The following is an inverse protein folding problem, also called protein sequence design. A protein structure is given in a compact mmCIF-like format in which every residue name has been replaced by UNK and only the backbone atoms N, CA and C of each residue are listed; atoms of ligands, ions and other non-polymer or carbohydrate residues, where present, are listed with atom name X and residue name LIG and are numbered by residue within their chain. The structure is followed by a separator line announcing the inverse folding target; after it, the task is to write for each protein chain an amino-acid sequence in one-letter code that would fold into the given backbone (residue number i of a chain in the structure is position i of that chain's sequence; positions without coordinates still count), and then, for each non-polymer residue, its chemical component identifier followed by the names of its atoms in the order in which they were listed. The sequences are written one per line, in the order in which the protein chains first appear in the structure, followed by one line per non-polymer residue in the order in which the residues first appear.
data_IF_077208307564
#
_entry.id   IF_077208307564
#
_cell.length_a   1.000
_cell.length_b   1.000
_cell.length_c   1.000
_cell.angle_alpha   90.00
_cell.angle_beta   90.00
_cell.angle_gamma   90.00
#
_symmetry.space_group_name_H-M   'P 1'
#
loop_
_entity.id
_entity.type
_entity.pdbx_description
1 polymer ?
#
# COMPACT_ATOMS: atom_id res chain seq x y z
N UNK A 1 -14.27 -4.51 7.84
CA UNK A 1 -13.80 -3.28 6.77
C UNK A 1 -13.62 -3.86 5.47
N UNK A 2 -14.26 -2.97 4.63
CA UNK A 2 -14.51 -3.24 3.15
C UNK A 2 -13.01 -2.35 3.09
N UNK A 3 -12.23 -3.38 1.58
CA UNK A 3 -11.20 -3.13 0.93
C UNK A 3 -11.70 -2.39 -0.10
N UNK A 4 -11.16 -0.69 -0.08
CA UNK A 4 -11.71 -0.03 -1.40
C UNK A 4 -10.97 -0.21 -2.47
N UNK A 5 -10.37 -1.37 -2.74
CA UNK A 5 -9.67 -1.89 -4.11
C UNK A 5 -10.56 -3.12 -4.59
N UNK A 6 -10.25 -4.19 -3.77
CA UNK A 6 -11.47 -5.74 -4.09
C UNK A 6 -13.00 -5.46 -3.90
N UNK A 7 -13.33 -4.91 -3.15
CA UNK A 7 -14.64 -4.11 -2.13
C UNK A 7 -14.71 -5.80 -1.47
N UNK A 8 -13.75 -6.43 -1.06
CA UNK A 8 -13.80 -7.96 0.03
C UNK A 8 -14.10 -7.30 1.63
N UNK A 9 -14.20 -7.66 2.43
CA UNK A 9 -14.32 -7.75 3.82
C UNK A 9 -13.09 -8.20 4.21
N UNK A 10 -12.27 -7.26 5.02
CA UNK A 10 -11.25 -7.68 5.90
C UNK A 10 -11.12 -6.94 7.32
N UNK A 11 -10.46 -8.23 7.77
CA UNK A 11 -10.20 -7.45 9.29
C UNK A 11 -9.21 -6.27 9.43
N UNK A 12 -8.33 -6.64 8.90
CA UNK A 12 -7.20 -5.25 8.70
C UNK A 12 -7.15 -4.52 7.40
N UNK A 13 -7.22 -3.11 7.34
CA UNK A 13 -6.97 -2.84 6.06
C UNK A 13 -5.87 -1.46 6.52
N UNK A 14 -4.80 -1.67 5.63
CA UNK A 14 -3.63 -0.25 5.47
C UNK A 14 -4.08 1.03 4.75
N UNK A 15 -2.99 1.59 4.70
CA UNK A 15 -3.33 2.57 4.23
C UNK A 15 -2.50 2.75 3.39
N UNK A 16 -2.41 2.77 1.60
CA UNK A 16 -1.32 3.22 0.64
C UNK A 16 -1.47 4.51 0.38
N UNK A 17 -0.25 5.10 0.93
CA UNK A 17 0.13 6.19 0.77
C UNK A 17 0.11 7.02 -0.08
N UNK A 18 0.39 6.39 -1.62
CA UNK A 18 0.00 6.88 -3.02
C UNK A 18 -1.02 6.98 -3.69
N UNK A 19 -2.31 6.19 -3.90
CA UNK A 19 -3.33 6.38 -3.84
C UNK A 19 -4.48 6.62 -2.60
N UNK A 20 -3.68 6.81 -1.34
CA UNK A 20 -4.73 7.57 -0.35
C UNK A 20 -5.79 6.12 -0.21
N UNK A 21 -5.58 5.20 -0.54
CA UNK A 21 -6.81 4.00 -0.74
C UNK A 21 -6.41 3.14 0.98
N UNK A 22 -7.64 2.65 1.54
CA UNK A 22 -7.68 1.59 2.66
C UNK A 22 -7.69 0.29 1.89
N UNK A 23 -6.46 -0.45 1.62
CA UNK A 23 -6.46 -1.68 0.88
C UNK A 23 -6.36 -2.90 2.08
N UNK A 24 -6.90 -4.16 1.87
CA UNK A 24 -7.01 -5.31 2.62
C UNK A 24 -4.93 -5.95 2.53
N UNK A 25 -4.63 -6.98 2.96
CA UNK A 25 -3.34 -7.39 3.02
C UNK A 25 -3.05 -8.06 1.30
N UNK A 26 -4.26 -8.73 1.30
CA UNK A 26 -4.19 -9.45 -0.45
C UNK A 26 -4.29 -8.21 -0.99
N UNK A 27 -4.52 -6.94 -1.21
CA UNK A 27 -4.26 -6.22 -2.62
C UNK A 27 -2.94 -5.09 -2.35
N UNK A 28 -2.23 -5.80 -1.02
CA UNK A 28 -0.91 -4.92 -0.87
C UNK A 28 -0.09 -5.89 -2.03
N UNK A 29 1.14 -5.12 -2.42
CA UNK A 29 1.97 -5.58 -3.05
C UNK A 29 3.09 -5.96 -2.69
N UNK A 30 3.59 -5.03 -1.81
CA UNK A 30 4.78 -4.91 -0.86
C UNK A 30 4.48 -3.92 -0.05
N UNK A 31 4.89 -3.78 1.35
CA UNK A 31 5.92 -2.97 2.06
C UNK A 31 6.91 -3.24 2.90
N UNK A 32 7.64 -2.03 3.40
CA UNK A 32 8.42 -1.67 4.06
C UNK A 32 8.28 -1.04 5.10
N UNK A 33 9.38 -0.87 5.89
CA UNK A 33 9.46 -0.05 6.84
C UNK A 33 10.86 0.85 6.51
N UNK A 34 10.42 2.00 6.60
CA UNK A 34 11.40 3.09 6.17
C UNK A 34 12.12 3.15 7.64
N UNK A 35 13.32 3.02 7.43
CA UNK A 35 14.51 2.91 8.71
C UNK A 35 14.35 4.57 9.60
N UNK A 36 14.46 5.19 8.79
CA UNK A 36 14.41 6.91 9.39
C UNK A 36 13.41 7.55 9.89
N UNK A 37 11.93 7.03 9.66
CA UNK A 37 11.14 7.64 10.47
C UNK A 37 9.97 6.32 11.23
N UNK A 38 10.80 5.14 11.52
CA UNK A 38 10.28 3.80 11.57
C UNK A 38 8.92 3.52 10.89
N UNK A 39 8.61 4.38 9.71
CA UNK A 39 6.90 4.34 9.60
C UNK A 39 7.09 3.08 8.74
N UNK A 40 6.01 2.62 8.56
CA UNK A 40 5.23 1.04 7.70
C UNK A 40 4.76 2.07 6.78
N UNK A 41 4.96 1.45 5.49
CA UNK A 41 4.55 1.71 4.14
C UNK A 41 4.08 0.40 3.40
N UNK A 42 3.38 0.63 2.83
CA UNK A 42 2.49 -0.33 2.14
C UNK A 42 2.16 0.60 0.82
N UNK A 43 2.13 -0.35 -0.41
CA UNK A 43 2.40 -0.25 -2.09
C UNK A 43 0.80 -1.08 -2.45
N UNK A 44 -0.12 -0.78 -2.63
CA UNK A 44 -1.09 -1.72 -3.46
C UNK A 44 -0.36 -2.15 -4.85
N UNK A 45 -1.13 -3.11 -5.33
CA UNK A 45 -0.68 -4.08 -6.83
C UNK A 45 -0.92 -2.97 -7.79
N UNK A 46 -2.15 -2.04 -7.30
CA UNK A 46 -2.52 -0.75 -8.54
C UNK A 46 -1.46 -0.06 -9.01
N UNK A 47 -0.85 0.72 -8.04
CA UNK A 47 0.20 1.58 -7.78
C UNK A 47 1.75 1.04 -7.94
N UNK A 48 1.31 -0.75 -7.27
CA UNK A 48 3.46 -0.61 -8.06
C UNK A 48 2.93 -1.13 -9.57
N UNK A 49 2.07 -0.98 -10.32
CA UNK A 49 1.75 -0.81 -12.37
C UNK A 49 2.65 0.39 -12.29
N UNK A 50 2.41 1.57 -11.57
CA UNK A 50 2.11 3.06 -11.99
C UNK A 50 3.89 3.19 -11.73
N UNK A 51 4.99 3.48 -12.82
CA UNK A 51 6.05 3.59 -12.74
C UNK A 51 6.90 4.44 -11.57
N UNK A 52 6.26 5.79 -11.52
CA UNK A 52 6.17 7.03 -10.66
C UNK A 52 6.33 6.31 -9.00
N UNK A 53 4.68 5.89 -8.78
CA UNK A 53 5.25 5.81 -7.75
C UNK A 53 5.71 4.77 -7.59
N UNK A 54 6.12 3.20 -8.06
CA UNK A 54 6.78 2.22 -7.76
C UNK A 54 8.19 3.09 -7.38
N UNK A 55 8.87 3.90 -8.01
CA UNK A 55 10.20 4.29 -7.98
C UNK A 55 10.10 5.08 -6.45
N UNK A 56 9.13 6.19 -6.08
CA UNK A 56 9.07 6.46 -4.93
C UNK A 56 9.18 5.81 -4.15
N UNK A 57 8.68 4.56 -3.79
CA UNK A 57 7.97 3.44 -3.08
C UNK A 57 9.57 2.79 -3.15
N UNK A 58 10.18 2.23 -3.98
CA UNK A 58 11.57 1.95 -3.41
C UNK A 58 12.80 3.03 -3.38
N UNK A 59 12.38 4.22 -3.89
CA UNK A 59 13.79 5.30 -3.17
C UNK A 59 13.18 5.48 -1.54
N UNK A 60 12.23 5.05 -0.68
CA UNK A 60 12.17 5.28 0.60
C UNK A 60 13.22 4.45 1.37
#
# INVERSE_FOLDING_TARGET
MLCERCKKEAHYLELDPFCGRKICQNCIKSSKRVKETKQHVVICKDCWGDIEKRKKFKSM
#
